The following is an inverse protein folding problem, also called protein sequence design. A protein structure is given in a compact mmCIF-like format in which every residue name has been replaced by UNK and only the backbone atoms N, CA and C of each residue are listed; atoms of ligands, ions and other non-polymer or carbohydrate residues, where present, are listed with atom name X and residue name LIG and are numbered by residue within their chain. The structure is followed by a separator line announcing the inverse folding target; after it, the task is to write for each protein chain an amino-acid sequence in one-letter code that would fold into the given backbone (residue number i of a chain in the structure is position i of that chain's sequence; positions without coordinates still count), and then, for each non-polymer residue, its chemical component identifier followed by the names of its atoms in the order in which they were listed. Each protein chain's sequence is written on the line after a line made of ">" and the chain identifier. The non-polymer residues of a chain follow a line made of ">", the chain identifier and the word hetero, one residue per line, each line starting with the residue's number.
data_IF_019087228564
#
_entry.id   IF_019087228564
#
_cell.length_a   1.000
_cell.length_b   1.000
_cell.length_c   1.000
_cell.angle_alpha   90.00
_cell.angle_beta   90.00
_cell.angle_gamma   90.00
#
_symmetry.space_group_name_H-M   'P 1'
#
loop_
_entity.id
_entity.type
_entity.pdbx_description
1 polymer ?
#
# COMPACT_ATOMS: atom_id res chain seq x y z
N UNK A 1 1.38 -18.41 -23.66
CA UNK A 1 1.54 -19.63 -22.76
C UNK A 1 2.22 -19.06 -21.61
N UNK A 2 1.71 -18.49 -20.88
CA UNK A 2 2.61 -18.21 -19.19
C UNK A 2 2.07 -19.15 -18.39
N UNK A 3 2.59 -19.45 -17.29
CA UNK A 3 2.58 -20.44 -16.63
C UNK A 3 0.98 -20.72 -15.31
N UNK A 4 0.50 -21.33 -15.52
CA UNK A 4 -0.40 -21.88 -14.30
C UNK A 4 0.80 -22.35 -13.24
N UNK A 5 0.60 -22.04 -12.05
CA UNK A 5 1.03 -22.47 -10.95
C UNK A 5 -0.06 -22.68 -9.79
N UNK A 6 -0.49 -23.65 -9.48
CA UNK A 6 -1.67 -24.23 -8.40
C UNK A 6 -1.04 -24.88 -7.62
N UNK A 7 -0.43 -24.89 -6.20
CA UNK A 7 -0.97 -25.98 -5.40
C UNK A 7 0.09 -25.77 -3.91
N UNK A 8 -0.83 -25.02 -3.20
CA UNK A 8 -0.49 -24.55 -1.68
C UNK A 8 -1.91 -25.43 -1.13
N UNK A 9 -2.06 -26.64 -0.85
CA UNK A 9 -3.69 -27.18 -0.19
C UNK A 9 -3.74 -26.50 1.09
N UNK A 10 -5.27 -26.03 0.93
CA UNK A 10 -5.97 -25.70 2.24
C UNK A 10 -5.20 -25.45 3.63
N UNK A 11 -5.15 -24.25 4.21
CA UNK A 11 -6.05 -24.07 5.47
C UNK A 11 -6.61 -22.69 4.39
N UNK A 12 -8.57 -23.30 4.85
CA UNK A 12 -9.25 -22.17 4.69
C UNK A 12 -9.71 -20.52 5.28
N UNK A 13 -8.60 -19.66 4.87
CA UNK A 13 -8.36 -18.55 5.27
C UNK A 13 -9.12 -17.65 4.53
N UNK A 14 -9.72 -17.62 4.62
CA UNK A 14 -10.24 -15.86 4.11
C UNK A 14 -9.41 -14.85 4.03
N UNK A 15 -8.33 -15.01 4.09
CA UNK A 15 -7.02 -14.41 4.69
C UNK A 15 -7.03 -13.01 3.11
N UNK A 16 -7.16 -13.49 2.02
CA UNK A 16 -7.14 -12.46 0.77
C UNK A 16 -8.64 -11.92 0.99
N UNK A 17 -8.98 -12.11 1.16
CA UNK A 17 -10.48 -10.80 1.80
C UNK A 17 -10.30 -10.06 2.34
N UNK A 18 -9.95 -10.67 3.87
CA UNK A 18 -9.76 -10.48 5.02
C UNK A 18 -8.49 -8.78 4.77
N UNK A 19 -7.12 -9.46 4.18
CA UNK A 19 -6.50 -8.75 4.08
C UNK A 19 -6.61 -7.73 2.98
N UNK A 20 -7.82 -7.88 2.27
CA UNK A 20 -8.36 -6.73 0.98
C UNK A 20 -9.08 -5.67 1.86
N UNK A 21 -10.37 -6.05 2.89
CA UNK A 21 -10.81 -5.39 3.71
C UNK A 21 -10.15 -4.31 4.49
N UNK A 22 -8.85 -5.05 5.14
CA UNK A 22 -7.57 -4.31 6.14
C UNK A 22 -7.14 -3.11 4.85
N UNK A 23 -6.84 -3.89 3.95
CA UNK A 23 -5.85 -2.58 3.52
C UNK A 23 -6.91 -1.61 2.58
N UNK A 24 -8.35 -1.55 2.53
CA UNK A 24 -8.91 -1.12 2.16
C UNK A 24 -9.59 0.13 2.92
N UNK A 25 -9.60 -0.53 4.36
CA UNK A 25 -10.07 0.43 5.63
C UNK A 25 -8.76 1.52 5.72
N UNK A 26 -7.37 0.40 5.66
CA UNK A 26 -6.25 1.88 5.81
C UNK A 26 -6.03 3.05 4.62
N UNK A 27 -6.50 2.71 3.46
CA UNK A 27 -6.97 3.51 2.15
C UNK A 27 -7.55 4.33 2.57
N UNK A 28 -9.36 3.80 3.58
CA UNK A 28 -10.00 5.03 3.77
C UNK A 28 -9.54 6.07 4.63
N UNK A 29 -8.21 5.40 5.52
CA UNK A 29 -7.85 6.42 6.86
C UNK A 29 -6.44 6.77 6.09
N UNK A 30 -5.88 7.15 5.20
CA UNK A 30 -4.98 7.55 5.05
C UNK A 30 -4.42 9.05 5.77
N UNK A 31 -5.05 9.77 6.16
CA UNK A 31 -5.20 10.98 7.12
C UNK A 31 -4.25 10.59 8.18
N UNK A 32 -4.63 9.21 8.98
CA UNK A 32 -4.12 8.86 10.05
C UNK A 32 -3.07 7.59 10.14
N UNK A 33 -2.72 7.23 8.71
CA UNK A 33 -1.69 6.57 8.82
C UNK A 33 -0.22 7.02 8.01
N UNK A 34 0.56 6.36 8.65
CA UNK A 34 2.06 6.84 8.28
C UNK A 34 1.79 5.94 7.03
N UNK A 35 2.78 6.79 5.65
CA UNK A 35 3.20 6.51 4.08
C UNK A 35 3.31 5.28 4.50
N UNK A 36 4.30 4.89 4.92
CA UNK A 36 4.56 3.09 4.94
C UNK A 36 3.56 2.12 5.04
N UNK A 37 2.81 2.00 6.00
CA UNK A 37 0.76 1.22 6.28
C UNK A 37 0.59 1.56 4.87
N UNK A 38 0.26 2.92 4.58
CA UNK A 38 -0.70 3.40 2.87
C UNK A 38 0.04 2.40 2.48
N UNK A 39 1.12 2.61 1.77
CA UNK A 39 2.50 1.87 0.89
C UNK A 39 2.25 0.23 0.77
N UNK A 40 2.07 -0.46 1.62
CA UNK A 40 2.11 -1.12 2.00
C UNK A 40 0.13 -1.72 1.67
N UNK A 41 -0.89 -0.97 2.48
CA UNK A 41 -2.11 -1.38 1.58
C UNK A 41 -1.92 -0.87 -0.13
N UNK A 42 -1.51 0.05 -0.62
CA UNK A 42 -1.51 -0.18 -2.17
C UNK A 42 -0.84 -1.54 -2.85
N UNK A 43 0.45 -1.82 -2.51
CA UNK A 43 0.99 -3.04 -3.22
C UNK A 43 0.08 -4.14 -3.17
N UNK A 44 -0.83 -4.45 -1.49
CA UNK A 44 -2.40 -5.45 -1.73
C UNK A 44 -3.04 -5.36 -2.61
N UNK A 45 -3.85 -4.13 -2.18
CA UNK A 45 -4.53 -3.49 -3.69
C UNK A 45 -4.03 -3.59 -5.14
N UNK A 46 -2.92 -3.41 -5.60
CA UNK A 46 -2.51 -3.61 -6.65
C UNK A 46 -2.40 -5.25 -7.11
N UNK A 47 -1.47 -5.98 -6.38
CA UNK A 47 -1.68 -7.27 -6.04
C UNK A 47 -3.04 -7.90 -6.31
N UNK A 48 -3.71 -8.18 -5.60
CA UNK A 48 -4.83 -8.59 -4.83
C UNK A 48 -6.34 -7.93 -5.31
N UNK A 49 -6.34 -6.36 -5.66
CA UNK A 49 -7.46 -5.91 -5.64
C UNK A 49 -8.53 -6.91 -6.18
N UNK A 50 -9.94 -6.86 -6.54
CA UNK A 50 -10.69 -7.47 -7.32
C UNK A 50 -11.09 -7.08 -8.56
N UNK A 51 -11.21 -5.32 -8.69
CA UNK A 51 -11.80 -4.58 -10.09
C UNK A 51 -10.34 -4.17 -10.68
N UNK A 52 -10.34 -3.86 -11.66
CA UNK A 52 -8.95 -3.12 -12.61
C UNK A 52 -9.34 -1.78 -11.70
N UNK A 53 -10.08 -0.98 -11.77
CA UNK A 53 -10.03 0.60 -11.65
C UNK A 53 -9.50 0.27 -9.98
N UNK A 54 -9.96 -0.69 -8.67
CA UNK A 54 -9.44 -0.63 -7.86
C UNK A 54 -7.53 -0.10 -7.68
N UNK A 55 -7.60 -1.55 -8.57
CA UNK A 55 -5.75 -1.83 -8.51
C UNK A 55 -5.26 -0.58 -9.61
N UNK A 56 -5.86 0.07 -10.39
CA UNK A 56 -5.26 1.26 -10.83
C UNK A 56 -5.15 2.70 -10.25
N UNK A 57 -6.16 3.04 -8.85
CA UNK A 57 -6.29 3.83 -8.23
C UNK A 57 -5.19 3.65 -7.23
N UNK A 58 -5.08 2.21 -7.13
CA UNK A 58 -3.86 2.16 -5.78
C UNK A 58 -2.74 2.32 -6.33
N UNK A 59 -2.54 2.19 -7.86
CA UNK A 59 -1.18 2.79 -8.44
C UNK A 59 -1.25 3.37 -8.28
N UNK A 60 -1.96 4.79 -8.96
CA UNK A 60 -2.03 6.30 -8.70
C UNK A 60 -1.65 6.87 -7.22
N UNK A 61 -2.30 6.01 -6.17
CA UNK A 61 -1.83 6.47 -4.95
C UNK A 61 -0.22 6.47 -4.19
N UNK A 62 0.14 4.87 -4.76
CA UNK A 62 1.38 4.33 -4.58
C UNK A 62 2.63 5.70 -5.21
N UNK A 63 2.09 6.08 -6.85
CA UNK A 63 2.98 7.34 -7.25
C UNK A 63 2.83 8.44 -6.01
N UNK A 64 1.92 8.92 -5.68
CA UNK A 64 1.95 10.22 -5.11
C UNK A 64 2.61 9.97 -3.31
N UNK A 65 2.17 8.99 -3.04
CA UNK A 65 3.23 8.92 -1.94
C UNK A 65 4.85 8.00 -2.26
N UNK A 66 5.13 7.75 -3.29
CA UNK A 66 6.72 7.70 -3.77
C UNK A 66 7.46 9.15 -3.75
N UNK A 67 6.09 10.09 -4.45
CA UNK A 67 7.05 11.89 -4.26
C UNK A 67 6.75 12.55 -2.96
N UNK A 68 6.16 11.81 -1.69
CA UNK A 68 6.19 12.51 -0.99
C UNK A 68 7.19 12.50 0.10
N UNK A 69 7.71 11.04 -0.09
CA UNK A 69 9.17 10.93 0.73
C UNK A 69 10.75 11.88 0.47
N UNK A 70 11.26 12.07 -0.84
CA UNK A 70 12.31 13.48 -0.55
C UNK A 70 11.72 14.33 -0.26
N UNK A 71 10.56 15.10 -0.21
CA UNK A 71 10.40 16.36 0.66
C UNK A 71 10.24 15.88 2.10
N UNK A 72 10.01 14.99 2.59
CA UNK A 72 10.03 14.51 4.14
C UNK A 72 11.11 14.30 4.70
N UNK A 73 12.65 13.46 3.78
CA UNK A 73 13.80 13.65 4.14
C UNK A 73 14.28 15.12 4.29
N UNK A 74 13.80 15.75 3.29
CA UNK A 74 14.68 17.30 3.49
C UNK A 74 14.02 18.05 4.55
N UNK A 75 12.74 17.75 5.11
CA UNK A 75 11.99 18.47 6.21
C UNK A 75 12.48 17.88 7.64
N UNK A 76 12.93 16.86 7.38
CA UNK A 76 13.50 15.96 8.55
C UNK A 76 14.88 16.49 8.83
N UNK A 77 16.01 16.47 7.74
CA UNK A 77 17.44 17.02 7.88
C UNK A 77 17.36 18.88 8.52
N UNK A 78 16.29 19.02 7.86
CA UNK A 78 16.69 20.84 8.11
C UNK A 78 16.06 21.06 9.55
N UNK A 79 15.47 20.42 10.24
CA UNK A 79 14.71 20.49 11.72
C UNK A 79 15.79 19.45 12.19
N UNK A 80 16.78 18.76 12.13
CA UNK A 80 17.95 18.67 12.62
C UNK A 80 19.11 19.37 12.64
N UNK A 81 18.79 20.49 11.61
CA UNK A 81 20.08 21.13 11.35
C UNK A 81 19.48 22.84 12.13
N UNK A 82 18.23 22.96 12.84
CA UNK A 82 17.91 23.85 13.43
C UNK A 82 17.65 23.93 15.05
N UNK A 83 17.98 22.21 15.28
CA UNK A 83 17.91 21.75 16.96
C UNK A 83 19.35 22.35 17.46
N UNK A 84 20.76 22.85 17.00
CA UNK A 84 21.62 23.11 17.72
C UNK A 84 21.79 24.30 17.09
#
# INVERSE_FOLDING_TARGET
>A
MIKSVACVAASTSDWPADRLAEARAVIADVAHHGDHLIRLACKVLIAHGETATEREDAQRLLVVIDARRPVRRAQREDQGRAGL
#
